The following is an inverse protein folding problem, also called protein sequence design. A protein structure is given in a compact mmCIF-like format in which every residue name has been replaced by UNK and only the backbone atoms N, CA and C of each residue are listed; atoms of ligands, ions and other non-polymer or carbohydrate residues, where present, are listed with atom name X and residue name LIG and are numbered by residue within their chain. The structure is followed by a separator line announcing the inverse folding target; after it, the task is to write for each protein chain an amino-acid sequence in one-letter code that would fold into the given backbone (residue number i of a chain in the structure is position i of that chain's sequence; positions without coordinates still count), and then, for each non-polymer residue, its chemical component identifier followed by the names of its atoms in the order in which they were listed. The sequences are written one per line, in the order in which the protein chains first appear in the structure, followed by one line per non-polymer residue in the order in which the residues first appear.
data_IF_806144753184
#
_entry.id   IF_806144753184
#
_cell.length_a   1.000
_cell.length_b   1.000
_cell.length_c   1.000
_cell.angle_alpha   90.00
_cell.angle_beta   90.00
_cell.angle_gamma   90.00
#
_symmetry.space_group_name_H-M   'P 1'
#
loop_
_entity.id
_entity.type
_entity.pdbx_description
1 polymer ?
#
# COMPACT_ATOMS: atom_id res chain seq x y z
N UNK A 1 8.11 -6.00 15.97
CA UNK A 1 9.01 -5.50 15.31
C UNK A 1 10.54 -6.13 15.86
N UNK A 2 11.23 -6.38 14.75
CA UNK A 2 12.72 -7.32 14.96
C UNK A 2 13.82 -6.46 15.74
N UNK A 3 14.18 -7.28 16.59
CA UNK A 3 15.27 -6.70 17.88
C UNK A 3 16.70 -6.17 16.75
N UNK A 4 16.60 -6.59 15.46
CA UNK A 4 18.00 -6.33 14.40
C UNK A 4 17.64 -4.79 13.80
N UNK A 5 16.57 -4.31 14.02
CA UNK A 5 15.87 -3.13 13.15
C UNK A 5 16.92 -1.71 13.78
N UNK A 6 17.67 -1.77 13.63
CA UNK A 6 18.70 -1.10 14.43
C UNK A 6 18.17 0.62 13.66
N UNK A 7 17.50 1.82 13.76
CA UNK A 7 18.01 3.30 12.92
C UNK A 7 18.63 3.30 12.29
N UNK A 8 20.13 2.67 12.59
CA UNK A 8 21.36 2.50 11.02
C UNK A 8 20.82 1.18 10.00
N UNK A 9 20.32 0.24 10.60
CA UNK A 9 19.70 -1.25 9.62
C UNK A 9 18.56 -0.26 8.77
N UNK A 10 17.35 0.41 9.47
CA UNK A 10 16.56 1.21 8.81
C UNK A 10 17.05 1.88 7.74
N UNK A 11 17.77 2.84 8.07
CA UNK A 11 18.60 3.92 7.08
C UNK A 11 18.83 3.04 6.13
N UNK A 12 19.89 2.07 6.08
CA UNK A 12 20.50 1.25 5.13
C UNK A 12 19.28 0.41 4.19
N UNK A 13 18.07 0.15 4.83
CA UNK A 13 16.86 -0.59 3.95
C UNK A 13 16.42 0.64 3.56
N UNK A 14 15.91 1.94 3.67
CA UNK A 14 15.58 2.81 2.81
C UNK A 14 16.69 3.36 1.91
N UNK A 15 17.99 3.21 1.73
CA UNK A 15 18.91 3.12 0.89
C UNK A 15 18.68 2.93 0.11
N UNK A 16 18.85 1.51 -0.13
CA UNK A 16 17.81 0.43 -0.89
C UNK A 16 17.26 0.94 -2.19
N UNK A 17 16.15 1.53 -1.56
CA UNK A 17 15.05 1.82 -2.17
C UNK A 17 14.81 3.32 -2.97
N UNK A 18 15.40 4.31 -2.06
CA UNK A 18 14.97 5.63 -1.88
C UNK A 18 16.74 6.72 -2.02
N UNK A 19 16.78 7.41 -3.10
CA UNK A 19 18.00 8.33 -3.48
C UNK A 19 17.96 9.76 -2.60
N UNK A 20 19.01 10.16 -1.35
CA UNK A 20 19.16 11.39 -1.11
C UNK A 20 18.04 11.05 0.47
N UNK A 21 17.70 12.38 0.98
CA UNK A 21 17.11 12.29 1.83
C UNK A 21 17.24 12.06 3.15
N UNK A 22 18.48 12.30 3.57
CA UNK A 22 19.15 11.51 4.84
C UNK A 22 18.60 11.91 6.11
N UNK A 23 18.22 13.04 6.28
CA UNK A 23 17.62 13.63 7.25
C UNK A 23 16.70 13.12 7.59
N UNK A 24 15.34 12.65 6.61
CA UNK A 24 14.67 12.29 6.55
C UNK A 24 14.02 10.73 7.59
N UNK A 25 15.40 9.97 6.43
CA UNK A 25 15.27 8.22 6.52
C UNK A 25 15.93 8.46 8.01
N UNK A 26 16.60 9.38 8.35
CA UNK A 26 16.89 9.29 10.06
C UNK A 26 16.16 9.50 11.32
N UNK A 27 15.14 10.59 10.90
CA UNK A 27 14.22 10.87 11.34
C UNK A 27 12.85 9.78 12.05
N UNK A 28 12.64 8.96 10.61
CA UNK A 28 11.63 8.27 10.05
C UNK A 28 12.31 7.03 11.32
N UNK A 29 13.23 6.78 11.13
CA UNK A 29 14.17 5.51 11.54
C UNK A 29 14.58 5.71 13.03
N UNK A 30 14.71 6.55 13.72
CA UNK A 30 14.50 7.02 15.51
C UNK A 30 12.96 7.17 15.69
N UNK A 31 12.18 7.84 14.84
CA UNK A 31 10.60 7.27 15.30
C UNK A 31 10.10 6.19 15.91
N UNK A 32 11.20 4.96 14.55
CA UNK A 32 10.35 3.91 14.83
C UNK A 32 11.19 2.92 15.47
N UNK A 33 12.05 3.28 15.58
CA UNK A 33 13.06 2.84 17.07
C UNK A 33 12.63 2.97 18.52
N UNK A 34 12.01 3.98 18.70
CA UNK A 34 11.33 4.64 19.84
C UNK A 34 10.24 3.96 20.16
N UNK A 35 9.24 3.32 19.15
CA UNK A 35 8.16 2.71 19.38
C UNK A 35 8.73 1.11 20.04
N UNK A 36 9.94 1.00 19.31
CA UNK A 36 10.24 -0.59 19.67
C UNK A 36 10.67 -0.19 21.17
N UNK A 37 11.19 0.62 21.64
CA UNK A 37 11.84 1.27 23.18
C UNK A 37 10.58 1.60 24.06
N UNK A 38 9.64 1.88 23.79
CA UNK A 38 8.23 1.85 24.04
C UNK A 38 7.55 0.91 24.89
N UNK A 39 7.55 -0.11 23.68
CA UNK A 39 7.37 -1.98 24.12
C UNK A 39 8.05 -2.22 24.85
N UNK A 40 9.32 -2.16 25.07
CA UNK A 40 9.85 -2.43 26.48
C UNK A 40 9.92 -2.04 27.78
N UNK A 41 9.62 -0.53 28.11
CA UNK A 41 9.06 -0.29 29.05
C UNK A 41 8.55 -1.04 30.07
N UNK A 42 8.58 -0.62 31.06
CA UNK A 42 7.48 -0.85 32.47
C UNK A 42 6.13 -0.57 32.15
N UNK A 43 5.23 -1.09 32.22
CA UNK A 43 3.92 -0.83 32.08
C UNK A 43 4.01 1.20 32.84
N UNK A 44 4.02 0.75 33.80
CA UNK A 44 4.14 2.64 34.46
C UNK A 44 4.85 3.47 33.14
N UNK A 45 5.52 3.53 32.44
CA UNK A 45 6.23 4.44 31.58
C UNK A 45 5.75 4.36 30.22
N UNK A 46 5.30 2.70 29.66
CA UNK A 46 4.68 2.44 28.59
C UNK A 46 3.59 3.51 27.87
N UNK A 47 2.92 3.61 28.95
CA UNK A 47 1.51 4.66 28.53
C UNK A 47 1.70 5.66 28.73
N UNK A 48 2.73 6.71 29.44
CA UNK A 48 2.91 7.46 29.28
C UNK A 48 3.76 7.84 28.11
N UNK A 49 4.77 6.95 27.85
CA UNK A 49 5.43 7.80 26.52
C UNK A 49 4.55 7.64 24.91
N UNK A 50 4.09 8.44 24.49
CA UNK A 50 3.38 8.54 22.75
C UNK A 50 4.24 8.95 22.17
N UNK A 51 3.77 8.51 20.97
CA UNK A 51 5.04 8.46 19.35
C UNK A 51 5.19 9.75 18.99
N UNK A 52 6.41 10.11 18.65
CA UNK A 52 6.73 11.77 18.28
C UNK A 52 5.79 11.82 16.57
N UNK A 53 5.30 12.70 16.27
CA UNK A 53 4.56 12.15 15.29
C UNK A 53 5.35 12.88 14.34
N UNK A 54 5.42 13.18 12.89
CA UNK A 54 6.39 13.90 11.88
C UNK A 54 5.95 14.50 10.87
N UNK A 55 6.43 15.82 10.29
CA UNK A 55 5.84 16.50 9.91
C UNK A 55 7.17 16.60 8.16
N UNK A 56 6.63 16.08 7.61
CA UNK A 56 7.58 16.14 5.92
C UNK A 56 7.30 17.00 5.09
N UNK A 57 8.13 18.30 5.26
CA UNK A 57 8.23 18.90 4.66
C UNK A 57 8.77 19.11 2.86
N UNK A 58 8.92 19.43 1.89
CA UNK A 58 9.05 19.60 0.71
C UNK A 58 8.54 19.03 -0.31
N UNK A 59 8.88 19.60 -1.85
CA UNK A 59 8.67 19.51 -3.10
C UNK A 59 7.73 17.76 -3.14
N UNK A 60 6.78 18.02 -4.06
CA UNK A 60 6.13 16.69 -4.99
C UNK A 60 7.35 16.15 -5.51
N UNK A 61 6.63 14.45 -5.37
CA UNK A 61 8.07 13.66 -5.95
C UNK A 61 9.18 13.22 -5.54
N UNK A 62 9.85 13.90 -4.13
CA UNK A 62 11.18 13.60 -3.75
C UNK A 62 10.93 12.17 -3.10
N UNK A 63 10.21 11.79 -2.96
CA UNK A 63 9.93 10.28 -1.94
C UNK A 63 9.12 10.06 -0.26
N UNK A 64 8.36 11.50 -0.15
CA UNK A 64 7.73 11.57 1.01
C UNK A 64 6.88 10.07 1.26
N UNK A 65 6.13 10.05 0.53
CA UNK A 65 5.44 9.07 0.72
C UNK A 65 5.88 7.41 0.70
N UNK A 66 7.12 7.17 -0.07
CA UNK A 66 7.73 6.19 -0.20
C UNK A 66 8.24 5.92 0.88
N UNK A 67 9.44 6.59 1.49
CA UNK A 67 9.72 6.75 3.03
C UNK A 67 8.98 6.45 3.90
N UNK A 68 7.86 6.47 4.36
CA UNK A 68 6.85 6.02 5.37
C UNK A 68 6.04 4.69 4.42
N UNK A 69 5.67 4.27 3.24
CA UNK A 69 5.15 3.15 2.71
C UNK A 69 6.13 2.09 3.37
N UNK A 70 7.85 2.12 2.96
CA UNK A 70 9.58 1.16 3.08
C UNK A 70 9.45 1.12 4.17
N UNK A 71 9.44 2.27 5.53
CA UNK A 71 9.24 1.97 6.78
C UNK A 71 8.16 1.02 7.78
N UNK A 72 7.08 1.39 6.85
CA UNK A 72 6.04 0.52 7.59
C UNK A 72 5.95 -0.46 7.39
N UNK A 73 6.62 -0.83 6.10
CA UNK A 73 6.97 -2.37 5.29
C UNK A 73 8.18 -3.34 5.93
N UNK A 74 8.83 -2.45 6.21
CA UNK A 74 9.71 -2.90 6.99
C UNK A 74 9.96 -3.44 8.82
N UNK A 75 9.04 -2.61 9.36
CA UNK A 75 8.50 -2.89 10.46
C UNK A 75 7.75 -4.15 10.67
N UNK A 76 6.68 -4.54 9.44
CA UNK A 76 5.30 -5.11 9.26
C UNK A 76 4.34 -4.42 10.03
N UNK A 77 4.34 -3.03 9.80
CA UNK A 77 3.09 -2.27 10.94
C UNK A 77 2.34 -2.26 9.98
N UNK A 78 0.74 -2.27 10.12
CA UNK A 78 -0.71 -1.54 9.00
C UNK A 78 0.12 -0.16 8.84
N UNK A 79 -0.37 0.09 7.92
CA UNK A 79 0.22 0.96 7.09
C UNK A 79 -1.21 1.88 6.07
N UNK A 80 -1.81 3.17 6.52
CA UNK A 80 -2.81 3.62 5.78
C UNK A 80 -1.77 4.62 5.08
N UNK A 81 -2.32 5.34 3.68
CA UNK A 81 -1.98 6.48 3.41
C UNK A 81 -3.22 7.40 3.18
N UNK A 82 -3.56 8.51 3.74
CA UNK A 82 -4.96 9.44 2.99
C UNK A 82 -4.37 10.71 2.96
N UNK A 83 -5.19 11.46 1.94
CA UNK A 83 -5.06 12.91 1.70
C UNK A 83 -5.62 13.35 2.29
N UNK A 84 -5.57 14.51 3.22
CA UNK A 84 -5.78 15.58 3.75
C UNK A 84 -7.54 16.29 3.38
N UNK A 85 -7.05 16.34 1.98
CA UNK A 85 -8.23 16.71 1.23
C UNK A 85 -9.79 15.84 1.04
N UNK A 86 -9.48 14.99 1.09
CA UNK A 86 -10.27 13.78 1.05
C UNK A 86 -11.83 13.97 2.22
N UNK A 87 -11.22 14.60 3.22
CA UNK A 87 -11.76 15.36 4.64
C UNK A 87 -12.71 16.68 4.43
N UNK A 88 -13.95 16.45 5.08
CA UNK A 88 -14.50 17.42 5.12
C UNK A 88 -14.90 17.99 6.79
N UNK A 89 -15.31 19.21 6.63
CA UNK A 89 -15.90 19.72 8.20
C UNK A 89 -17.36 18.43 8.45
N UNK A 90 -17.22 17.92 10.10
CA UNK A 90 -18.39 17.14 10.12
C UNK A 90 -19.53 17.96 9.87
N UNK A 91 -20.26 17.66 9.24
CA UNK A 91 -21.75 17.83 8.82
C UNK A 91 -21.82 18.41 7.45
N UNK A 92 -20.84 18.58 6.68
CA UNK A 92 -20.71 18.19 4.77
C UNK A 92 -20.57 17.10 4.13
N UNK A 93 -21.08 17.09 3.16
CA UNK A 93 -20.67 16.45 2.47
C UNK A 93 -19.53 15.93 2.14
N UNK A 94 -19.00 14.37 2.61
CA UNK A 94 -17.25 13.99 2.92
C UNK A 94 -17.21 12.90 3.80
N UNK A 95 -15.63 12.33 4.07
CA UNK A 95 -15.72 11.22 4.75
C UNK A 95 -14.97 12.18 6.44
N UNK A 96 -15.83 11.34 7.33
CA UNK A 96 -15.57 11.28 8.51
C UNK A 96 -13.40 11.12 8.51
N UNK A 97 -13.09 11.67 9.42
CA UNK A 97 -11.67 11.86 9.79
C UNK A 97 -11.62 9.92 10.78
N UNK A 98 -12.44 9.70 11.49
CA UNK A 98 -12.74 8.63 11.98
C UNK A 98 -12.74 7.08 11.39
N UNK A 99 -12.96 7.34 9.87
CA UNK A 99 -12.68 6.46 8.85
C UNK A 99 -11.33 5.97 8.78
N UNK A 100 -9.88 6.98 9.02
CA UNK A 100 -8.79 7.13 8.73
C UNK A 100 -8.50 5.84 10.15
N UNK A 101 -9.05 5.87 11.39
CA UNK A 101 -9.00 4.46 12.23
C UNK A 101 -9.34 3.48 11.97
N UNK A 102 -10.81 3.25 11.12
CA UNK A 102 -11.69 2.07 10.57
C UNK A 102 -10.55 1.28 9.64
N UNK A 103 -9.94 2.27 8.62
CA UNK A 103 -9.59 1.67 7.38
C UNK A 103 -7.62 0.91 8.08
N UNK A 104 -7.39 1.44 8.71
CA UNK A 104 -6.37 1.42 9.32
C UNK A 104 -6.32 0.02 10.41
N UNK A 105 -7.77 -0.34 10.97
CA UNK A 105 -7.86 -1.45 11.28
C UNK A 105 -8.40 -2.73 10.33
N UNK A 106 -9.15 -2.23 9.11
CA UNK A 106 -9.01 -3.56 8.10
C UNK A 106 -7.83 -3.82 7.45
N UNK A 107 -6.47 -2.90 7.76
CA UNK A 107 -5.61 -2.74 7.29
C UNK A 107 -4.57 -4.42 8.27
N UNK A 108 -4.71 -3.74 9.31
CA UNK A 108 -4.27 -4.67 10.42
C UNK A 108 -4.89 -5.80 10.03
N UNK A 109 -6.05 -6.09 10.10
CA UNK A 109 -6.93 -7.67 9.90
C UNK A 109 -6.11 -8.43 9.08
N UNK A 110 -6.69 -7.97 7.27
CA UNK A 110 -5.71 -8.08 6.39
C UNK A 110 -3.97 -9.29 6.94
N UNK A 111 -2.92 -7.94 7.38
CA UNK A 111 -1.90 -8.64 8.06
C UNK A 111 -1.89 -9.39 8.51
N UNK A 112 -2.25 -9.64 9.94
CA UNK A 112 -2.69 -10.08 10.66
C UNK A 112 -3.14 -11.61 10.29
N UNK A 113 -4.21 -11.39 9.45
CA UNK A 113 -4.89 -13.26 8.83
C UNK A 113 -3.46 -13.52 7.50
N UNK A 114 -3.27 -13.34 7.28
CA UNK A 114 -1.89 -13.39 5.82
C UNK A 114 -0.99 -14.36 6.76
N UNK A 115 -0.58 -13.40 7.92
CA UNK A 115 0.70 -14.21 8.96
C UNK A 115 0.58 -15.57 9.15
N UNK A 116 -1.06 -15.24 9.96
CA UNK A 116 -1.51 -16.80 10.96
C UNK A 116 -1.92 -17.99 9.65
N UNK A 117 -2.42 -17.28 8.13
CA UNK A 117 -2.50 -18.47 6.88
C UNK A 117 -1.10 -18.50 6.78
N UNK A 118 -0.03 -18.37 6.95
CA UNK A 118 1.11 -18.50 6.76
C UNK A 118 1.21 -19.56 8.08
N UNK A 119 1.08 -19.52 9.21
CA UNK A 119 1.15 -20.23 10.45
C UNK A 119 0.49 -21.99 10.43
N UNK A 120 -0.39 -21.52 9.76
CA UNK A 120 -1.50 -23.10 9.68
C UNK A 120 -1.37 -23.40 8.16
N UNK A 121 -0.40 -22.82 7.20
CA UNK A 121 -0.47 -23.10 5.85
C UNK A 121 -0.13 -24.74 5.81
N UNK A 122 0.55 -25.48 6.31
CA UNK A 122 0.89 -27.03 6.26
C UNK A 122 -0.35 -27.99 6.72
N UNK A 123 -1.21 -27.11 7.27
CA UNK A 123 -2.32 -27.89 8.17
C UNK A 123 -3.21 -27.56 7.28
N UNK A 124 -3.10 -26.58 6.34
CA UNK A 124 -4.53 -26.24 5.62
C UNK A 124 -3.75 -26.49 4.22
N UNK A 125 -2.80 -27.11 3.64
CA UNK A 125 -2.36 -28.01 2.78
C UNK A 125 -3.03 -29.59 2.73
N UNK A 126 -2.96 -30.21 3.65
CA UNK A 126 -2.77 -31.20 4.07
C UNK A 126 -4.40 -31.73 4.32
N UNK A 127 -5.26 -30.48 4.73
CA UNK A 127 -6.70 -30.44 4.26
C UNK A 127 -6.93 -30.51 2.76
N UNK A 128 -6.76 -29.52 2.78
CA UNK A 128 -7.12 -29.22 0.78
C UNK A 128 -6.96 -30.37 0.10
N UNK A 129 -5.68 -30.94 0.51
CA UNK A 129 -5.36 -32.79 -0.55
C UNK A 129 -6.78 -33.64 -0.17
N UNK A 130 -7.21 -33.98 0.92
CA UNK A 130 -7.90 -34.57 1.23
C UNK A 130 -8.94 -34.09 0.63
N UNK A 131 -9.56 -33.17 0.81
CA UNK A 131 -10.85 -32.59 0.18
C UNK A 131 -10.89 -33.01 -1.75
N UNK A 132 -9.81 -32.78 -2.11
CA UNK A 132 -9.60 -33.07 -3.38
C UNK A 132 -9.27 -34.66 -3.61
N UNK A 133 -8.64 -35.14 -2.79
CA UNK A 133 -9.07 -36.83 -3.25
C UNK A 133 -10.36 -37.09 -2.76
N UNK A 134 -11.42 -36.58 -1.16
CA UNK A 134 -12.31 -37.30 -1.70
C UNK A 134 -13.46 -36.71 -2.70
N UNK A 135 -13.20 -35.93 -3.69
CA UNK A 135 -13.87 -35.78 -5.11
C UNK A 135 -13.55 -36.14 -6.00
N UNK A 136 -12.09 -36.77 -5.66
CA UNK A 136 -11.68 -37.39 -6.95
C UNK A 136 -11.91 -39.35 -6.70
N UNK A 137 -11.69 -39.98 -5.26
CA UNK A 137 -12.59 -41.21 -5.31
C UNK A 137 -13.22 -41.10 -4.16
N UNK A 138 -13.93 -40.32 -3.64
CA UNK A 138 -15.38 -40.27 -2.58
C UNK A 138 -14.52 -40.42 -1.51
N UNK A 139 -15.96 -40.29 -0.44
CA UNK A 139 -15.01 -40.04 0.66
C UNK A 139 -14.81 -41.62 1.69
N UNK A 140 -15.45 -42.65 0.69
CA UNK A 140 -15.63 -43.84 1.34
C UNK A 140 -14.08 -44.55 0.82
N UNK A 141 -13.17 -43.95 0.07
CA UNK A 141 -12.17 -45.03 -0.47
C UNK A 141 -11.14 -45.35 0.44
N UNK A 142 -10.56 -46.68 0.28
CA UNK A 142 -10.15 -47.22 1.18
C UNK A 142 -8.34 -46.71 1.50
N UNK A 143 -7.78 -46.63 2.36
CA UNK A 143 -6.64 -45.93 2.67
C UNK A 143 -5.27 -46.84 1.16
N UNK A 144 -5.41 -47.49 1.12
CA UNK A 144 -4.42 -48.01 0.09
C UNK A 144 -4.46 -47.06 -1.16
N UNK A 145 -5.81 -46.83 -1.92
CA UNK A 145 -6.62 -46.11 -2.95
C UNK A 145 -5.99 -44.53 -2.93
N UNK A 146 -6.51 -44.23 -1.65
CA UNK A 146 -6.20 -42.72 -1.32
C UNK A 146 -4.58 -42.67 -1.60
N UNK A 147 -3.72 -43.19 -0.76
CA UNK A 147 -2.64 -43.48 -0.65
C UNK A 147 -2.03 -43.00 -2.25
N UNK A 148 -2.33 -43.83 -3.27
CA UNK A 148 -2.21 -43.63 -4.54
C UNK A 148 -2.59 -43.15 -5.12
N UNK A 149 -3.88 -42.49 -5.17
CA UNK A 149 -4.19 -40.98 -5.98
C UNK A 149 -3.29 -39.56 -5.13
N UNK A 150 -2.99 -39.71 -3.40
CA UNK A 150 -2.05 -38.79 -3.22
C UNK A 150 -0.72 -38.50 -3.87
N UNK A 151 -0.01 -39.61 -4.13
CA UNK A 151 1.36 -39.51 -5.23
C UNK A 151 1.10 -39.08 -6.02
N UNK A 152 0.00 -39.48 -7.17
CA UNK A 152 -0.16 -39.09 -8.27
C UNK A 152 -0.80 -37.54 -8.18
N UNK A 153 -1.43 -36.93 -7.31
CA UNK A 153 -1.87 -35.80 -6.92
C UNK A 153 -0.68 -35.03 -7.00
N UNK A 154 0.34 -35.39 -5.85
CA UNK A 154 1.96 -34.63 -5.78
C UNK A 154 2.67 -34.96 -6.49
N UNK A 155 2.51 -35.69 -7.82
CA UNK A 155 3.17 -35.99 -8.82
C UNK A 155 2.56 -34.80 -10.31
N UNK A 156 1.47 -34.09 -9.74
CA UNK A 156 0.84 -33.38 -10.49
C UNK A 156 0.42 -33.89 -12.06
N UNK A 157 0.50 -35.53 -11.82
CA UNK A 157 -0.12 -36.05 -12.82
C UNK A 157 -2.20 -35.58 -13.26
N UNK A 158 -3.04 -35.30 -12.11
CA UNK A 158 -3.99 -34.92 -12.11
C UNK A 158 -4.38 -33.61 -11.92
N UNK A 159 -3.59 -32.87 -12.17
CA UNK A 159 -3.51 -31.38 -12.48
C UNK A 159 -4.70 -30.68 -13.37
N UNK A 160 -4.91 -31.75 -14.44
CA UNK A 160 -5.85 -31.51 -15.56
C UNK A 160 -7.23 -31.84 -15.08
N UNK A 161 -7.39 -32.92 -14.37
CA UNK A 161 -8.82 -33.45 -13.95
C UNK A 161 -9.16 -32.63 -13.72
N UNK A 162 -10.71 -32.74 -13.99
CA UNK A 162 -11.65 -31.95 -13.28
C UNK A 162 -11.83 -32.45 -11.90
N UNK A 163 -12.54 -31.99 -11.31
CA UNK A 163 -13.42 -32.55 -10.03
C UNK A 163 -14.60 -31.15 -9.89
N UNK A 164 -15.52 -32.02 -9.35
CA UNK A 164 -16.91 -31.27 -8.72
C UNK A 164 -16.17 -31.03 -6.62
N UNK A 165 -16.17 -29.41 -6.59
CA UNK A 165 -15.93 -29.07 -5.12
C UNK A 165 -16.75 -27.98 -5.02
N UNK A 166 -17.35 -28.21 -3.52
CA UNK A 166 -18.14 -27.18 -2.62
C UNK A 166 -17.05 -26.37 -2.47
N UNK A 167 -16.89 -25.17 -2.98
CA UNK A 167 -16.46 -23.96 -2.01
C UNK A 167 -17.41 -22.65 -1.52
N UNK A 168 -17.10 -22.02 -0.39
CA UNK A 168 -18.22 -21.39 0.38
C UNK A 168 -18.20 -20.12 -0.51
N UNK A 169 -19.35 -19.32 -0.85
CA UNK A 169 -19.86 -18.70 -1.54
C UNK A 169 -19.35 -17.19 -0.79
N UNK A 170 -18.90 -16.39 -1.25
CA UNK A 170 -18.19 -15.23 -0.84
C UNK A 170 -19.08 -14.16 -1.70
N UNK A 171 -19.48 -14.70 -2.88
CA UNK A 171 -20.24 -13.07 -2.96
C UNK A 171 -21.95 -13.20 -2.09
N UNK A 172 -21.35 -11.55 -1.56
CA UNK A 172 -22.63 -11.11 -0.71
C UNK A 172 -23.84 -10.82 -2.03
N UNK A 173 -25.10 -11.38 -1.32
CA UNK A 173 -26.33 -11.38 -2.42
C UNK A 173 -26.89 -9.84 -2.67
N UNK A 174 -26.47 -9.21 -2.23
CA UNK A 174 -26.90 -7.39 -2.19
C UNK A 174 -26.16 -6.44 -2.46
N UNK A 175 -25.96 -6.69 -4.16
CA UNK A 175 -25.64 -5.43 -4.59
C UNK A 175 -26.63 -5.41 -5.87
N UNK A 176 -27.95 -5.01 -5.27
CA UNK A 176 -28.73 -4.77 -6.61
C UNK A 176 -30.22 -4.85 -6.20
N UNK A 177 -30.63 -4.40 -4.72
CA UNK A 177 -31.95 -3.75 -4.70
C UNK A 177 -31.64 -2.26 -3.39
N UNK A 178 -31.74 -1.16 -4.43
CA UNK A 178 -31.93 0.07 -4.48
C UNK A 178 -33.41 -0.04 -4.30
N UNK A 179 -34.06 -0.09 -2.87
CA UNK A 179 -35.51 -0.34 -2.23
C UNK A 179 -35.65 1.87 -2.06
N UNK A 180 -36.47 2.46 -2.71
CA UNK A 180 -36.71 3.83 -2.42
C UNK A 180 -37.05 4.14 -1.38
N UNK A 181 -37.07 3.86 -0.08
CA UNK A 181 -37.79 4.70 1.00
C UNK A 181 -37.68 3.69 2.31
N UNK A 182 -36.81 3.11 2.42
CA UNK A 182 -36.87 2.22 3.62
C UNK A 182 -35.19 1.51 4.33
N UNK A 183 -34.86 2.26 5.39
CA UNK A 183 -34.31 2.45 6.39
C UNK A 183 -33.10 1.12 6.64
N UNK A 184 -31.85 1.26 5.97
CA UNK A 184 -30.80 0.21 5.73
C UNK A 184 -30.48 -0.63 6.88
N UNK A 185 -31.02 -0.25 7.91
CA UNK A 185 -30.37 -1.18 9.47
C UNK A 185 -30.79 -2.53 9.61
N UNK A 186 -32.37 -2.62 8.86
CA UNK A 186 -33.17 -3.81 9.40
C UNK A 186 -32.57 -5.19 8.53
N UNK A 187 -31.96 -4.63 7.14
CA UNK A 187 -31.85 -5.62 6.02
C UNK A 187 -30.05 -6.40 6.51
N UNK A 188 -29.38 -6.08 6.86
CA UNK A 188 -28.23 -6.03 7.76
C UNK A 188 -28.10 -6.64 8.56
N UNK A 189 -29.42 -6.78 9.01
CA UNK A 189 -29.25 -7.37 10.89
C UNK A 189 -29.69 -9.03 10.49
N UNK A 190 -30.78 -9.10 9.58
CA UNK A 190 -31.48 -10.32 9.02
C UNK A 190 -30.88 -11.28 8.33
N UNK A 191 -29.68 -10.79 7.40
CA UNK A 191 -28.34 -11.24 6.39
C UNK A 191 -28.05 -11.78 7.63
N UNK A 192 -27.37 -11.55 8.39
CA UNK A 192 -26.02 -11.43 9.41
C UNK A 192 -26.89 -12.93 10.01
N UNK A 193 -28.42 -12.79 10.40
CA UNK A 193 -28.74 -13.97 11.55
C UNK A 193 -29.06 -15.20 10.48
N UNK A 194 -29.25 -14.93 9.79
CA UNK A 194 -29.86 -16.00 8.40
C UNK A 194 -28.24 -16.69 7.94
N UNK A 195 -27.52 -16.00 8.17
CA UNK A 195 -26.06 -16.50 8.17
C UNK A 195 -25.93 -17.52 9.71
N UNK A 196 -26.16 -17.14 10.23
CA UNK A 196 -25.78 -17.85 11.85
C UNK A 196 -26.68 -19.14 11.91
N UNK A 197 -27.80 -18.97 10.99
CA UNK A 197 -28.77 -20.32 11.00
C UNK A 197 -28.52 -21.28 10.03
N UNK A 198 -27.88 -20.92 9.41
CA UNK A 198 -27.86 -22.15 8.02
C UNK A 198 -25.96 -22.02 7.51
N UNK A 199 -25.80 -23.49 7.91
CA UNK A 199 -24.30 -23.39 7.53
C UNK A 199 -23.73 -23.17 5.81
N UNK A 200 -23.08 -22.18 6.46
CA UNK A 200 -22.38 -21.04 4.84
C UNK A 200 -22.92 -21.53 3.43
N UNK A 201 -23.53 -20.84 3.10
CA UNK A 201 -23.72 -20.72 1.59
C UNK A 201 -22.71 -21.66 0.71
N UNK A 202 -22.72 -22.98 0.35
CA UNK A 202 -21.77 -23.44 -0.81
C UNK A 202 -22.03 -23.68 -1.83
N UNK A 203 -20.92 -23.18 -3.21
CA UNK A 203 -21.34 -23.53 -4.67
C UNK A 203 -20.99 -24.17 -4.69
N UNK A 204 -21.35 -25.12 -5.43
CA UNK A 204 -20.88 -26.57 -6.38
C UNK A 204 -19.75 -26.28 -7.46
N UNK A 205 -18.55 -26.11 -7.47
CA UNK A 205 -18.10 -25.60 -8.87
C UNK A 205 -17.05 -26.92 -9.51
N UNK A 206 -17.18 -26.95 -10.95
CA UNK A 206 -16.30 -28.09 -11.17
C UNK A 206 -14.97 -26.78 -12.29
N UNK A 207 -14.17 -27.68 -11.80
CA UNK A 207 -12.42 -26.62 -11.37
C UNK A 207 -11.76 -28.19 -11.83
N UNK A 208 -10.42 -27.49 -12.58
CA UNK A 208 -9.11 -28.34 -12.85
C UNK A 208 -8.91 -28.63 -11.39
N UNK A 209 -8.20 -29.71 -10.87
CA UNK A 209 -7.58 -30.07 -9.98
C UNK A 209 -6.44 -28.97 -9.44
N UNK A 210 -5.50 -28.33 -10.36
CA UNK A 210 -5.06 -27.38 -10.46
C UNK A 210 -5.56 -25.61 -9.89
N UNK A 211 -6.53 -25.64 -10.34
CA UNK A 211 -7.36 -24.59 -10.08
C UNK A 211 -8.04 -24.71 -9.03
N UNK A 212 -8.51 -25.88 -8.38
CA UNK A 212 -8.89 -26.13 -6.99
C UNK A 212 -8.02 -26.49 -6.12
N UNK A 213 -7.15 -26.32 -5.79
CA UNK A 213 -5.85 -26.26 -4.90
C UNK A 213 -6.03 -25.21 -3.87
N UNK A 214 -5.48 -24.22 -4.84
CA UNK A 214 -5.57 -22.98 -3.97
C UNK A 214 -6.71 -22.06 -3.53
N UNK A 215 -8.14 -22.12 -4.09
CA UNK A 215 -8.97 -21.83 -3.29
C UNK A 215 -9.19 -22.61 -2.13
N UNK A 216 -9.03 -23.53 -2.25
CA UNK A 216 -9.30 -24.78 -0.93
C UNK A 216 -8.35 -24.15 -0.10
N UNK A 217 -6.86 -24.26 -0.52
CA UNK A 217 -5.97 -23.99 0.77
C UNK A 217 -6.55 -22.76 1.60
N UNK A 218 -7.09 -21.88 0.71
CA UNK A 218 -7.62 -20.90 1.28
C UNK A 218 -8.53 -20.86 2.18
N UNK A 219 -9.45 -21.50 2.24
CA UNK A 219 -10.80 -21.97 2.84
C UNK A 219 -10.30 -22.82 3.69
N UNK A 220 -9.75 -23.50 3.82
CA UNK A 220 -9.10 -24.33 4.59
C UNK A 220 -8.37 -23.91 5.93
N UNK A 221 -7.89 -23.08 5.79
CA UNK A 221 -6.90 -22.10 6.06
C UNK A 221 -7.41 -21.03 7.07
N UNK A 222 -9.01 -20.46 6.44
CA UNK A 222 -9.81 -19.56 7.47
C UNK A 222 -10.48 -20.41 8.33
N UNK A 223 -10.70 -21.31 7.82
CA UNK A 223 -11.25 -22.37 8.87
C UNK A 223 -10.70 -22.84 10.20
N UNK A 224 -8.90 -22.98 9.88
CA UNK A 224 -8.11 -23.27 11.13
C UNK A 224 -7.88 -22.02 11.87
N UNK A 225 -8.77 -20.97 11.48
CA UNK A 225 -8.35 -19.23 11.95
C UNK A 225 -9.07 -19.00 13.00
N UNK A 226 -9.24 -19.02 14.21
CA UNK A 226 -10.32 -18.03 14.94
C UNK A 226 -10.02 -16.68 15.27
N UNK A 227 -11.35 -16.31 14.26
CA UNK A 227 -11.68 -14.96 14.25
C UNK A 227 -11.66 -14.08 15.18
N UNK A 228 -11.99 -14.43 16.78
CA UNK A 228 -11.68 -13.60 18.14
C UNK A 228 -10.58 -13.05 18.34
N UNK A 229 -9.72 -14.35 17.84
CA UNK A 229 -8.14 -13.84 18.06
C UNK A 229 -7.57 -13.26 17.16
N UNK A 230 -8.02 -13.01 16.18
CA UNK A 230 -7.18 -12.37 14.88
C UNK A 230 -7.75 -11.13 15.04
N UNK A 231 -9.20 -10.55 15.48
CA UNK A 231 -9.56 -9.60 15.98
C UNK A 231 -8.66 -8.65 16.53
N UNK A 232 -8.80 -9.34 18.34
CA UNK A 232 -8.23 -8.55 19.07
C UNK A 232 -6.39 -8.40 19.05
N UNK A 233 -5.91 -9.48 18.00
CA UNK A 233 -4.55 -9.06 17.48
C UNK A 233 -4.26 -7.87 16.68
N UNK A 234 -5.34 -7.87 15.81
CA UNK A 234 -5.53 -6.63 14.96
C UNK A 234 -5.90 -5.58 15.12
N UNK A 235 -6.53 -5.50 16.10
CA UNK A 235 -6.98 -4.53 16.91
C UNK A 235 -5.35 -3.64 17.97
N UNK A 236 -4.77 -4.24 18.38
CA UNK A 236 -3.86 -4.19 19.27
C UNK A 236 -2.72 -3.78 18.37
N UNK A 237 -2.62 -4.32 16.96
CA UNK A 237 -1.31 -4.30 16.16
C UNK A 237 -1.65 -2.59 15.42
N UNK A 238 -3.01 -2.51 14.94
CA UNK A 238 -2.88 -0.95 14.93
C UNK A 238 -3.16 -0.16 15.94
N UNK A 239 -3.59 -0.68 17.18
CA UNK A 239 -3.66 0.71 18.24
C UNK A 239 -1.91 1.18 18.55
N UNK A 240 -0.92 -0.18 18.51
CA UNK A 240 0.28 0.44 19.64
C UNK A 240 1.48 0.22 17.99
N UNK A 241 0.77 -0.32 16.73
CA UNK A 241 1.82 -0.51 15.62
C UNK A 241 1.47 0.52 14.43
N UNK A 242 0.12 0.58 14.50
CA UNK A 242 -0.41 1.68 13.48
C UNK A 242 0.53 2.73 12.64
N UNK A 243 0.88 3.06 11.72
CA UNK A 243 1.13 4.21 10.78
C UNK A 243 0.01 4.74 10.04
N UNK A 244 -0.35 5.56 10.13
CA UNK A 244 -1.22 6.86 9.23
C UNK A 244 -0.32 7.82 8.37
N UNK A 245 -0.29 8.24 7.33
CA UNK A 245 0.33 9.32 6.72
C UNK A 245 -0.59 9.61 6.18
N UNK A 246 -0.35 11.10 6.94
CA UNK A 246 -1.83 12.38 6.12
C UNK A 246 -0.46 13.31 4.90
N UNK A 247 -1.00 13.07 3.79
CA UNK A 247 -0.69 13.48 2.50
C UNK A 247 -1.27 14.96 2.37
N UNK A 248 -0.86 15.88 1.82
CA UNK A 248 -1.53 17.24 1.63
C UNK A 248 -1.79 18.19 1.93
N UNK A 249 -1.28 17.79 3.53
CA UNK A 249 -1.50 18.28 4.58
C UNK A 249 -1.66 20.34 4.52
N UNK A 250 -0.52 20.53 3.46
CA UNK A 250 -0.88 22.09 3.01
C UNK A 250 -1.78 22.44 2.55
N UNK A 251 -3.10 21.64 2.19
CA UNK A 251 -3.66 22.01 1.24
C UNK A 251 -4.92 22.34 2.26
N UNK A 252 -4.78 21.97 3.80
CA UNK A 252 -5.87 22.57 4.49
C UNK A 252 -5.67 23.45 5.55
N UNK A 253 -4.23 23.87 5.19
CA UNK A 253 -3.88 25.01 6.35
C UNK A 253 -4.60 26.33 5.57
N UNK A 254 -4.86 26.86 6.30
CA UNK A 254 -6.16 28.14 6.09
C UNK A 254 -4.66 29.43 6.09
N UNK A 255 -5.23 30.11 4.79
CA UNK A 255 -5.01 31.35 4.35
C UNK A 255 -5.25 32.41 5.10
N UNK A 256 -4.42 33.41 6.18
CA UNK A 256 -4.88 34.63 6.16
C UNK A 256 -5.55 35.19 5.47
N UNK A 257 -6.92 35.72 5.70
CA UNK A 257 -7.48 36.72 4.71
C UNK A 257 -8.95 35.97 3.51
N UNK A 258 -8.92 34.72 3.62
CA UNK A 258 -9.89 34.81 2.40
C UNK A 258 -10.65 33.81 3.52
N UNK A 259 -12.32 34.65 2.95
CA UNK A 259 -13.66 34.07 3.67
C UNK A 259 -14.30 32.70 2.98
N UNK A 260 -15.15 31.98 3.66
CA UNK A 260 -15.61 30.89 3.10
C UNK A 260 -14.80 29.86 2.73
N UNK A 261 -14.23 29.64 2.41
CA UNK A 261 -13.46 28.25 2.33
C UNK A 261 -12.65 27.73 3.01
N UNK A 262 -11.73 28.55 3.84
CA UNK A 262 -10.88 28.55 4.67
C UNK A 262 -11.74 28.28 5.97
N UNK A 263 -13.02 28.01 6.33
CA UNK A 263 -13.77 28.29 7.69
C UNK A 263 -13.75 26.38 7.41
N UNK A 264 -14.13 25.83 6.44
CA UNK A 264 -13.87 24.10 5.91
C UNK A 264 -12.91 23.75 6.26
N UNK A 265 -11.85 24.41 5.85
CA UNK A 265 -10.02 23.77 6.11
C UNK A 265 -9.65 23.79 7.40
N UNK A 266 -9.68 24.65 8.39
CA UNK A 266 -10.04 24.92 9.86
C UNK A 266 -10.40 23.86 10.21
N UNK A 267 -11.69 23.32 9.79
CA UNK A 267 -12.82 22.42 10.19
C UNK A 267 -11.86 21.21 10.24
N UNK A 268 -11.60 21.04 9.02
CA UNK A 268 -10.58 19.57 8.84
C UNK A 268 -9.40 19.56 9.78
N UNK A 269 -8.73 20.67 10.58
CA UNK A 269 -7.45 20.22 10.76
C UNK A 269 -7.96 20.27 12.29
N UNK A 270 -9.18 20.75 12.95
CA UNK A 270 -9.73 20.54 13.99
C UNK A 270 -10.48 18.96 14.22
N UNK A 271 -10.75 18.63 13.26
CA UNK A 271 -11.30 17.45 13.32
C UNK A 271 -10.19 16.16 13.92
N UNK A 272 -9.20 16.50 12.54
CA UNK A 272 -7.68 15.57 12.78
C UNK A 272 -6.97 15.54 14.26
N UNK A 273 -7.28 16.37 14.99
CA UNK A 273 -6.63 16.88 15.98
C UNK A 273 -6.86 15.59 17.40
N UNK A 274 -8.62 15.69 17.90
CA UNK A 274 -8.48 14.34 18.89
C UNK A 274 -7.67 13.11 18.22
N UNK A 275 -7.42 13.19 16.62
CA UNK A 275 -7.03 11.42 16.83
C UNK A 275 -5.38 11.89 16.63
N UNK A 276 -4.68 12.94 16.83
CA UNK A 276 -3.18 12.76 16.60
C UNK A 276 -3.09 13.26 17.85
N UNK A 277 -3.82 13.47 19.04
CA UNK A 277 -3.47 13.77 20.26
C UNK A 277 -3.76 12.54 20.74
N UNK A 278 -4.74 11.47 20.78
CA UNK A 278 -5.42 10.21 21.13
C UNK A 278 -6.62 10.62 21.69
N UNK A 279 -7.18 9.76 21.09
CA UNK A 279 -8.89 9.70 20.94
C UNK A 279 -9.37 8.16 21.21
N UNK A 280 -10.58 7.17 21.31
CA UNK A 280 -10.81 6.42 21.47
C UNK A 280 -11.90 6.40 19.95
N UNK A 281 -12.24 5.63 19.34
CA UNK A 281 -12.79 5.18 17.69
C UNK A 281 -13.47 4.40 17.99
N UNK A 282 -14.68 4.53 17.27
CA UNK A 282 -15.38 3.16 17.65
C UNK A 282 -15.75 2.54 16.74
N UNK A 283 -15.13 1.24 16.32
CA UNK A 283 -15.25 0.48 14.87
C UNK A 283 -16.11 -1.04 15.13
N UNK A 284 -16.84 -1.42 13.95
CA UNK A 284 -17.67 -2.91 13.74
C UNK A 284 -16.55 -3.48 14.60
N UNK A 285 -15.85 -3.57 14.81
CA UNK A 285 -14.17 -4.43 15.81
C UNK A 285 -14.56 -4.45 17.38
N UNK A 286 -14.76 -3.40 17.72
CA UNK A 286 -14.65 -2.80 18.92
C UNK A 286 -13.70 -1.31 18.83
N UNK A 287 -13.75 -0.52 20.34
CA UNK A 287 -13.04 0.14 20.43
C UNK A 287 -11.72 0.12 19.78
N UNK A 288 -11.33 1.20 19.35
CA UNK A 288 -9.78 1.56 19.11
C UNK A 288 -9.46 2.82 19.52
N UNK A 289 -7.87 2.77 20.43
CA UNK A 289 -7.23 3.77 20.95
C UNK A 289 -5.87 4.46 19.93
N UNK A 290 -5.95 5.58 19.65
CA UNK A 290 -4.69 6.34 18.79
C UNK A 290 -3.98 7.39 19.58
N UNK A 291 -3.82 7.14 20.77
CA UNK A 291 -2.49 7.38 21.78
C UNK A 291 -1.50 7.11 21.13
N UNK A 292 -1.17 5.89 20.31
CA UNK A 292 0.04 5.12 20.07
C UNK A 292 0.25 4.91 18.60
N UNK A 293 -0.78 5.85 17.62
CA UNK A 293 -1.21 5.61 16.47
C UNK A 293 0.18 6.67 16.11
N UNK A 294 1.19 6.18 14.94
CA UNK A 294 2.11 6.97 14.50
C UNK A 294 1.83 8.19 13.20
N UNK A 295 1.45 9.45 13.31
CA UNK A 295 1.11 10.75 12.50
C UNK A 295 2.19 10.50 11.81
N UNK A 296 2.06 10.33 10.34
CA UNK A 296 3.52 10.98 9.75
C UNK A 296 2.59 12.11 8.79
N UNK A 297 2.81 13.40 8.74
CA UNK A 297 1.87 14.51 8.10
C UNK A 297 3.26 15.00 6.77
N UNK A 298 2.34 15.13 5.59
CA UNK A 298 2.88 15.48 4.55
C UNK A 298 2.60 16.69 3.28
N UNK A 299 3.72 17.20 3.44
CA UNK A 299 2.96 18.87 2.61
C UNK A 299 4.15 19.39 1.59
N UNK A 300 4.12 19.89 0.48
CA UNK A 300 4.72 20.88 -0.65
C UNK A 300 5.03 22.07 0.29
N UNK A 301 3.77 22.48 0.62
CA UNK A 301 3.77 24.08 1.60
C UNK A 301 4.67 24.79 0.42
N UNK A 302 4.07 25.11 -0.49
CA UNK A 302 5.13 25.90 -1.48
C UNK A 302 4.07 27.30 -1.50
N UNK A 303 2.46 27.13 -1.09
CA UNK A 303 1.61 28.33 -1.02
C UNK A 303 1.58 28.62 0.58
N UNK A 304 1.33 27.70 1.27
CA UNK A 304 1.19 28.12 2.48
C UNK A 304 2.39 27.72 3.13
N UNK A 305 2.72 27.73 4.50
CA UNK A 305 3.67 27.64 5.42
C UNK A 305 3.20 26.49 6.20
N UNK A 306 3.87 25.49 6.92
CA UNK A 306 4.10 25.18 7.82
C UNK A 306 3.31 25.96 9.43
N UNK A 307 3.74 27.55 9.52
CA UNK A 307 3.00 27.97 10.53
C UNK A 307 1.33 28.59 9.71
N UNK A 308 0.88 28.23 9.06
CA UNK A 308 -0.61 28.47 8.52
C UNK A 308 -1.44 26.79 9.52
N UNK A 309 -0.59 25.70 9.75
CA UNK A 309 -1.15 24.77 10.68
C UNK A 309 -1.60 25.87 12.17
N UNK A 310 -2.66 25.39 12.19
CA UNK A 310 -3.78 25.33 13.66
C UNK A 310 -2.13 25.42 14.98
N UNK A 311 -2.10 26.29 15.38
CA UNK A 311 -0.84 25.95 16.53
C UNK A 311 -0.75 24.34 17.53
N UNK A 312 -2.07 24.08 17.98
CA UNK A 312 -1.98 23.16 18.48
C UNK A 312 -2.03 22.11 17.80
N UNK A 313 -1.59 22.00 16.14
CA UNK A 313 -1.52 20.88 15.35
C UNK A 313 -0.50 20.70 15.01
N UNK A 314 0.27 21.74 14.89
CA UNK A 314 2.15 22.17 14.91
C UNK A 314 2.52 21.51 15.97
N UNK A 315 2.20 21.63 17.32
CA UNK A 315 2.50 21.08 18.38
C UNK A 315 2.71 20.09 19.00
N UNK A 316 1.64 19.29 18.09
CA UNK A 316 1.38 17.34 18.08
C UNK A 316 2.26 17.11 17.04
N UNK A 317 2.75 17.73 16.16
CA UNK A 317 3.64 17.31 14.85
C UNK A 317 5.23 17.79 15.25
N UNK A 318 6.02 17.41 16.09
CA UNK A 318 7.16 18.23 17.02
C UNK A 318 8.76 17.83 16.20
N UNK A 319 8.28 16.46 15.06
CA UNK A 319 9.34 16.60 14.05
C UNK A 319 9.12 16.78 12.82
N UNK A 320 9.94 17.81 12.66
CA UNK A 320 9.86 18.54 11.46
C UNK A 320 11.01 18.05 10.59
N UNK A 321 11.00 17.63 9.06
CA UNK A 321 11.98 17.21 8.22
C UNK A 321 11.69 17.91 7.12
N UNK A 322 12.84 18.70 6.25
CA UNK A 322 12.87 18.81 5.28
C UNK A 322 13.60 18.39 3.93
N UNK A 323 12.48 18.02 2.86
CA UNK A 323 12.83 16.79 1.98
C UNK A 323 13.28 18.23 0.62
N UNK A 324 14.52 17.86 0.55
CA UNK A 324 15.48 18.39 -0.90
C UNK A 324 14.76 18.54 -2.08
N UNK A 325 14.62 19.35 -3.06
CA UNK A 325 14.08 19.03 -4.15
C UNK A 325 15.14 17.84 -4.74
N UNK A 326 15.17 16.90 -5.87
CA UNK A 326 16.07 16.18 -6.74
C UNK A 326 16.96 16.74 -7.62
N UNK A 327 18.25 16.58 -7.61
CA UNK A 327 19.10 17.11 -8.40
C UNK A 327 19.11 16.10 -9.19
N UNK A 328 20.21 16.78 -10.56
CA UNK A 328 20.17 15.76 -11.86
C UNK A 328 21.13 14.74 -11.41
N UNK A 329 21.96 14.60 -10.76
CA UNK A 329 22.68 13.53 -10.12
C UNK A 329 21.88 12.34 -9.43
N UNK A 330 20.70 12.55 -8.23
CA UNK A 330 19.77 12.64 -7.67
C UNK A 330 18.85 11.93 -8.95
N UNK A 331 18.64 12.22 -10.01
CA UNK A 331 18.06 11.44 -11.05
C UNK A 331 18.36 10.30 -11.82
N UNK A 332 20.04 10.63 -12.00
CA UNK A 332 20.49 9.40 -12.26
C UNK A 332 20.82 8.27 -11.50
N UNK A 333 20.59 8.78 -10.13
CA UNK A 333 20.68 7.44 -9.55
C UNK A 333 19.31 6.78 -9.02
N UNK A 334 18.67 7.72 -9.22
CA UNK A 334 17.10 6.56 -9.29
C UNK A 334 16.59 5.82 -10.37
N UNK A 335 17.50 6.24 -11.52
CA UNK A 335 17.21 5.23 -12.27
C UNK A 335 17.98 3.96 -12.70
N UNK A 336 18.94 4.16 -11.85
CA UNK A 336 19.94 2.85 -11.69
C UNK A 336 20.13 1.85 -10.94
N UNK A 337 20.48 3.00 -9.24
CA UNK A 337 20.63 2.15 -8.13
C UNK A 337 19.70 1.59 -6.93
N UNK A 338 18.36 1.96 -6.95
CA UNK A 338 17.18 0.78 -6.34
C UNK A 338 17.43 -0.15 -6.88
N UNK A 339 16.94 -1.07 -5.65
CA UNK A 339 16.33 -2.15 -6.57
C UNK A 339 15.59 -2.40 -7.22
N UNK A 340 14.19 -1.80 -7.46
CA UNK A 340 13.40 -2.06 -8.23
C UNK A 340 13.34 -0.68 -9.08
N UNK A 341 14.30 -0.43 -9.64
CA UNK A 341 14.80 1.05 -10.78
C UNK A 341 13.42 1.06 -12.05
N UNK A 342 13.55 2.09 -12.55
CA UNK A 342 12.55 1.82 -13.63
C UNK A 342 12.61 1.45 -15.00
N UNK A 343 14.58 1.61 -14.64
CA UNK A 343 15.03 0.51 -15.73
C UNK A 343 14.84 -0.84 -15.37
N UNK A 344 14.99 -1.35 -14.59
CA UNK A 344 14.84 -2.70 -13.78
C UNK A 344 13.60 -3.44 -14.59
N UNK A 345 12.51 -2.25 -13.95
CA UNK A 345 11.11 -2.88 -14.48
C UNK A 345 10.68 -2.77 -15.54
N UNK A 346 11.39 -1.91 -16.64
CA UNK A 346 11.25 -2.15 -17.62
C UNK A 346 11.66 -3.23 -18.91
N UNK A 347 12.81 -3.32 -18.00
CA UNK A 347 13.35 -4.31 -18.55
C UNK A 347 12.85 -6.07 -18.21
N UNK A 348 12.22 -6.04 -17.26
CA UNK A 348 11.47 -7.20 -16.56
C UNK A 348 10.04 -7.00 -17.42
N UNK A 349 9.62 -5.74 -17.66
CA UNK A 349 8.13 -5.96 -18.73
C UNK A 349 8.76 -6.60 -20.26
N UNK A 350 9.90 -5.68 -20.97
CA UNK A 350 9.91 -6.17 -21.95
C UNK A 350 10.41 -7.66 -22.38
N UNK A 351 11.32 -8.25 -21.42
CA UNK A 351 11.31 -9.71 -21.18
C UNK A 351 10.92 -11.16 -21.32
N UNK A 352 9.22 -10.64 -20.44
CA UNK A 352 8.30 -11.98 -21.08
C UNK A 352 7.77 -11.64 -22.50
N UNK A 353 8.15 -10.48 -23.04
CA UNK A 353 7.96 -10.79 -25.03
C UNK A 353 9.25 -11.42 -25.68
N UNK A 354 10.21 -11.91 -25.09
CA UNK A 354 11.69 -12.40 -25.05
C UNK A 354 12.58 -10.93 -25.68
N UNK A 355 12.10 -9.77 -25.62
CA UNK A 355 12.76 -8.65 -26.04
C UNK A 355 13.90 -8.36 -24.70
N UNK A 356 15.19 -8.26 -25.05
CA UNK A 356 15.89 -7.19 -23.93
C UNK A 356 16.97 -6.41 -24.58
N UNK A 357 16.03 -5.61 -23.53
CA UNK A 357 16.13 -4.04 -23.40
C UNK A 357 17.64 -3.70 -22.65
N UNK A 358 18.12 -2.47 -23.38
CA UNK A 358 19.19 -1.86 -23.13
C UNK A 358 19.17 -0.49 -22.60
N UNK A 359 19.96 -0.29 -21.84
CA UNK A 359 20.68 1.30 -21.88
C UNK A 359 22.13 1.88 -21.92
N UNK A 360 22.78 2.77 -22.16
CA UNK A 360 23.90 3.00 -22.10
C UNK A 360 24.09 4.19 -21.17
N UNK A 361 25.27 4.22 -20.33
CA UNK A 361 25.63 5.27 -19.50
C UNK A 361 24.93 6.69 -19.91
N UNK A 362 24.86 7.21 -21.33
CA UNK A 362 24.63 8.41 -21.75
C UNK A 362 23.16 8.55 -21.86
N UNK A 363 23.03 7.22 -22.16
CA UNK A 363 21.09 7.09 -22.22
C UNK A 363 20.14 7.62 -20.97
N UNK A 364 21.16 6.92 -19.93
CA UNK A 364 20.72 7.31 -18.65
C UNK A 364 20.71 8.66 -18.74
N UNK A 365 21.54 9.47 -18.63
CA UNK A 365 22.22 10.78 -18.90
C UNK A 365 21.11 11.60 -19.06
N UNK A 366 21.15 11.29 -20.75
CA UNK A 366 20.04 11.70 -21.52
C UNK A 366 18.79 11.71 -20.96
N UNK A 367 18.49 11.00 -20.32
CA UNK A 367 17.07 10.97 -19.63
C UNK A 367 16.99 11.27 -18.02
N UNK A 368 17.76 11.94 -17.70
CA UNK A 368 18.00 12.21 -15.97
C UNK A 368 17.85 14.03 -16.74
N UNK A 369 18.70 14.44 -17.62
CA UNK A 369 18.79 16.00 -18.33
C UNK A 369 17.14 15.99 -18.70
N UNK A 370 16.60 15.68 -19.48
CA UNK A 370 15.24 15.58 -20.22
C UNK A 370 14.37 15.63 -18.85
N UNK A 371 14.28 14.93 -17.77
CA UNK A 371 13.85 15.15 -16.57
C UNK A 371 13.77 16.52 -15.68
N UNK A 372 14.95 16.75 -15.56
CA UNK A 372 15.38 18.25 -15.45
C UNK A 372 14.76 18.74 -15.89
N UNK A 373 15.16 18.99 -17.15
CA UNK A 373 14.44 20.16 -18.36
C UNK A 373 13.01 20.42 -18.57
N UNK A 374 12.35 19.27 -17.76
CA UNK A 374 11.08 19.30 -18.13
C UNK A 374 10.47 19.37 -16.80
N UNK A 375 10.87 19.60 -15.45
CA UNK A 375 10.50 19.90 -14.50
C UNK A 375 10.94 21.45 -14.14
N UNK A 376 11.60 21.93 -15.00
CA UNK A 376 11.98 23.29 -14.88
C UNK A 376 10.81 23.90 -15.67
N UNK A 377 10.69 23.47 -16.82
CA UNK A 377 10.13 23.90 -18.15
C UNK A 377 8.45 24.21 -17.48
N UNK A 378 8.09 23.08 -17.03
CA UNK A 378 6.32 22.91 -16.75
C UNK A 378 6.69 22.97 -14.89
N UNK A 379 5.38 22.22 -14.37
CA UNK A 379 4.94 21.61 -12.92
C UNK A 379 6.00 20.74 -12.37
N UNK A 380 7.12 21.63 -11.50
CA UNK A 380 8.03 20.25 -11.17
C UNK A 380 7.06 19.38 -10.22
N UNK A 381 7.01 17.98 -10.91
CA UNK A 381 7.06 16.47 -10.12
C UNK A 381 7.95 16.05 -9.39
N UNK A 382 9.11 16.24 -9.56
CA UNK A 382 9.96 15.54 -8.80
C UNK A 382 10.30 14.22 -9.84
N UNK A 383 10.70 12.91 -9.09
CA UNK A 383 11.25 11.33 -9.57
C UNK A 383 9.84 10.95 -10.18
N UNK A 384 8.50 11.48 -10.43
CA UNK A 384 7.48 11.04 -11.51
C UNK A 384 8.31 11.48 -12.77
N UNK A 385 8.27 12.39 -12.94
CA UNK A 385 9.26 12.49 -14.36
C UNK A 385 9.63 12.11 -14.86
N UNK A 386 10.73 11.20 -14.50
CA UNK A 386 11.15 9.64 -14.77
C UNK A 386 10.24 9.14 -15.41
N UNK A 387 9.56 8.42 -14.88
CA UNK A 387 8.32 7.63 -15.33
C UNK A 387 7.74 8.32 -17.08
N UNK A 388 7.50 9.58 -17.00
CA UNK A 388 6.85 9.94 -18.36
C UNK A 388 7.96 10.13 -19.65
N UNK A 389 9.26 10.03 -18.87
CA UNK A 389 10.27 10.09 -19.89
C UNK A 389 10.71 8.83 -19.83
N UNK A 390 10.59 7.84 -19.43
CA UNK A 390 10.71 6.58 -19.57
C UNK A 390 9.49 5.45 -20.28
N UNK A 391 8.20 6.31 -20.59
CA UNK A 391 7.37 5.76 -20.71
C UNK A 391 7.27 6.24 -22.87
N UNK A 392 8.04 7.49 -22.65
CA UNK A 392 8.29 8.35 -24.04
C UNK A 392 9.13 7.82 -24.70
N UNK A 393 10.44 7.06 -24.11
CA UNK A 393 11.49 6.55 -24.84
C UNK A 393 10.79 5.21 -25.11
N UNK A 394 10.41 4.53 -24.83
CA UNK A 394 9.88 3.29 -24.79
C UNK A 394 8.36 2.59 -25.54
N UNK A 395 7.67 3.87 -25.83
CA UNK A 395 6.59 4.21 -26.23
C UNK A 395 6.35 3.28 -27.83
N UNK A 396 7.49 3.34 -28.76
CA UNK A 396 7.30 2.54 -29.85
C UNK A 396 7.93 1.17 -30.17
N UNK A 397 8.63 0.78 -29.21
CA UNK A 397 9.41 -0.35 -28.77
C UNK A 397 8.42 -1.65 -27.80
N UNK A 398 7.62 -0.09 -27.00
CA UNK A 398 6.55 -1.54 -26.41
C UNK A 398 5.13 -1.69 -26.96
N UNK A 399 5.00 -0.79 -27.86
CA UNK A 399 4.11 -0.91 -28.73
C UNK A 399 4.31 -2.01 -30.30
N UNK A 400 5.64 -2.45 -30.26
CA UNK A 400 5.70 -3.36 -31.14
C UNK A 400 6.22 -4.65 -30.45
N UNK A 401 6.52 -4.72 -29.17
CA UNK A 401 7.26 -5.84 -28.51
C UNK A 401 7.15 -7.65 -28.64
N UNK A 402 6.15 -7.52 -29.05
CA UNK A 402 5.60 -8.90 -29.96
C UNK A 402 6.06 -9.27 -30.85
N UNK A 403 6.80 -8.27 -32.02
CA UNK A 403 7.02 -8.03 -33.27
C UNK A 403 8.65 -8.13 -33.46
N UNK A 404 9.22 -7.74 -31.82
CA UNK A 404 10.49 -7.78 -31.83
C UNK A 404 11.13 -8.76 -31.03
N UNK A 405 10.32 -9.51 -30.73
CA UNK A 405 10.55 -11.11 -30.17
C UNK A 405 11.91 -11.67 -30.28
N UNK A 406 13.08 -12.21 -29.55
CA UNK A 406 14.23 -12.48 -29.54
C UNK A 406 15.14 -11.59 -29.91
N UNK A 407 15.12 -10.18 -29.94
CA UNK A 407 15.69 -9.09 -30.35
C UNK A 407 16.64 -8.39 -29.17
N UNK A 408 17.34 -7.65 -29.38
CA UNK A 408 18.12 -6.83 -28.18
C UNK A 408 17.80 -5.32 -28.79
N UNK A 409 17.16 -4.58 -28.09
CA UNK A 409 17.07 -2.88 -28.64
C UNK A 409 17.90 -2.23 -27.48
N UNK A 410 18.97 -1.56 -27.94
CA UNK A 410 20.02 -0.87 -27.16
C UNK A 410 19.22 0.54 -27.31
N UNK A 411 18.74 0.99 -26.36
CA UNK A 411 19.03 2.89 -26.26
C UNK A 411 20.49 3.70 -25.91
N UNK A 412 20.75 4.38 -27.18
CA UNK A 412 21.78 5.39 -26.38
C UNK A 412 21.43 6.89 -26.29
N UNK A 413 22.06 7.80 -26.11
CA UNK A 413 21.90 9.39 -25.72
C UNK A 413 21.65 10.12 -26.90
N UNK A 414 21.56 9.58 -28.11
CA UNK A 414 21.13 10.31 -29.14
C UNK A 414 19.81 9.79 -29.34
N UNK A 415 19.44 8.47 -29.18
CA UNK A 415 17.87 8.00 -29.35
C UNK A 415 16.77 8.65 -28.27
N UNK A 416 17.58 8.60 -27.32
CA UNK A 416 16.65 9.35 -26.26
C UNK A 416 16.50 10.79 -26.52
N UNK A 417 17.47 11.29 -26.98
CA UNK A 417 17.11 13.01 -27.27
C UNK A 417 16.31 13.44 -28.25
N UNK A 418 16.09 12.14 -29.45
CA UNK A 418 15.43 12.63 -30.60
C UNK A 418 13.98 12.41 -30.11
N UNK A 419 14.29 11.60 -29.32
CA UNK A 419 12.62 10.93 -29.05
C UNK A 419 11.97 12.10 -28.16
N UNK A 420 12.77 12.95 -27.23
CA UNK A 420 12.60 13.85 -26.50
C UNK A 420 12.26 14.92 -26.69
N UNK A 421 13.27 15.35 -27.95
CA UNK A 421 13.06 16.67 -28.72
C UNK A 421 11.68 16.80 -29.85
N UNK A 422 11.22 15.23 -30.43
CA UNK A 422 10.26 15.59 -31.00
C UNK A 422 8.52 15.85 -30.05
N UNK A 423 9.02 15.86 -28.84
CA UNK A 423 7.83 16.86 -28.21
C UNK A 423 7.95 17.79 -28.28
N UNK A 424 8.88 18.46 -27.72
CA UNK A 424 9.25 19.73 -28.11
C UNK A 424 8.85 20.89 -29.10
N UNK A 425 9.00 20.13 -30.21
CA UNK A 425 8.91 20.81 -31.46
C UNK A 425 7.59 20.92 -31.72
N UNK A 426 6.52 20.23 -31.03
CA UNK A 426 4.92 20.34 -31.11
C UNK A 426 4.40 20.99 -29.21
N UNK A 427 4.36 22.52 -29.47
CA UNK A 427 4.34 23.20 -28.17
C UNK A 427 3.54 22.75 -27.87
N UNK A 428 1.93 22.59 -28.01
CA UNK A 428 0.68 22.25 -27.86
C UNK A 428 0.44 21.01 -27.04
N UNK A 429 1.54 20.01 -27.47
CA UNK A 429 1.35 19.07 -26.81
C UNK A 429 2.26 18.84 -25.31
N UNK A 430 3.02 19.45 -25.72
CA UNK A 430 3.92 19.13 -24.72
C UNK A 430 3.33 19.60 -22.89
N UNK A 431 2.23 20.83 -23.25
CA UNK A 431 1.51 21.36 -21.90
C UNK A 431 0.59 19.74 -21.48
N UNK A 432 -0.15 18.90 -22.34
CA UNK A 432 -0.58 17.99 -21.86
C UNK A 432 0.29 16.44 -22.08
N UNK A 433 1.43 16.24 -22.27
CA UNK A 433 2.20 14.88 -22.35
C UNK A 433 3.16 15.20 -21.14
N UNK A 434 3.98 16.41 -20.98
CA UNK A 434 5.05 16.45 -19.79
C UNK A 434 4.35 16.92 -18.69
#
# INVERSE_FOLDING_TARGET
MNDQLTPKAIVAALDAHIIGQADAKRAVAVAMRNRWRRQRLGADLRDEVTPKNILMIGPTGVGKTEIARRLARLAGSPFLKVEATKFTEVGYVGRDVDQIVRDLVESALIMVRERRRGDVRAKAEAAAEDRILDALVGPGAGPATRDSFRKKLRAGELDDKEIEIALADTTSPIQGLDIPGGGNVGLLNLSEMLGKMGGGRTKTVKLAVRDATTPLIAEEGDKLLDQDSLTQEALKLAENEGIVFLDEIDKVAARQGASGADVSREGVQRDLLPLIEGTTVSTKYGPVKTDHVLFIASGAFHVAKPSDLLPELQGRLPIRVELKALTRDDFKRILTEPEANLIRQNQALLATEDVTLTFTDDAVEAMADAAVAANSAVENIGARRLQTVMERVLEETSFKASDLSGQTVTFDGDAVREKMDALTKDVDLSRFIL
#
